data_IF_133029135651
#
_entry.id   IF_133029135651
#
_cell.length_a   1.000
_cell.length_b   1.000
_cell.length_c   1.000
_cell.angle_alpha   90.00
_cell.angle_beta   90.00
_cell.angle_gamma   90.00
#
_symmetry.space_group_name_H-M   'P 1'
#
loop_
_entity.id
_entity.type
_entity.pdbx_description
1 polymer ?
#
# COMPACT_ATOMS: atom_id res chain seq x y z
N UNK A 1 -9.05 -34.81 -23.57
CA UNK A 1 -8.29 -33.61 -22.94
C UNK A 1 -7.29 -34.38 -23.00
N UNK A 2 -6.06 -33.52 -23.72
CA UNK A 2 -4.81 -34.04 -24.07
C UNK A 2 -3.91 -33.79 -22.30
N UNK A 3 -3.48 -35.06 -21.63
CA UNK A 3 -2.71 -34.39 -20.46
C UNK A 3 -1.52 -33.96 -20.52
N UNK A 4 -1.36 -32.54 -20.51
CA UNK A 4 0.14 -32.00 -20.66
C UNK A 4 0.84 -32.87 -19.76
N UNK A 5 2.16 -33.40 -19.54
CA UNK A 5 3.25 -33.31 -18.73
C UNK A 5 3.83 -32.55 -17.87
N UNK A 6 3.58 -32.31 -17.20
CA UNK A 6 4.88 -31.19 -16.11
C UNK A 6 6.07 -32.07 -15.84
N UNK A 7 7.30 -31.69 -15.60
CA UNK A 7 8.13 -31.54 -14.68
C UNK A 7 8.79 -30.30 -13.64
N UNK A 8 8.28 -30.87 -12.71
CA UNK A 8 8.03 -29.53 -11.49
C UNK A 8 9.82 -30.14 -10.57
N UNK A 9 10.43 -29.36 -10.17
CA UNK A 9 11.30 -29.49 -9.94
C UNK A 9 11.46 -28.23 -8.68
N UNK A 10 12.61 -28.70 -7.25
CA UNK A 10 12.20 -27.93 -6.40
C UNK A 10 13.87 -28.18 -5.45
N UNK A 11 14.47 -26.96 -5.47
CA UNK A 11 15.73 -26.78 -4.87
C UNK A 11 15.04 -25.70 -3.46
N UNK A 12 15.90 -26.56 -2.56
CA UNK A 12 15.79 -25.68 -1.24
C UNK A 12 16.86 -25.42 -0.55
N UNK A 13 17.14 -24.11 -0.16
CA UNK A 13 18.10 -23.17 0.45
C UNK A 13 17.61 -22.79 1.67
N UNK A 14 18.69 -23.50 2.94
CA UNK A 14 18.62 -22.58 4.36
C UNK A 14 19.86 -21.84 4.08
N UNK A 15 19.03 -20.53 3.78
CA UNK A 15 20.62 -19.01 3.58
C UNK A 15 20.99 -19.11 5.47
N UNK A 16 19.61 -19.48 5.95
CA UNK A 16 20.38 -18.47 7.63
C UNK A 16 19.41 -19.45 8.64
N UNK A 17 19.99 -19.18 9.65
CA UNK A 17 19.22 -20.06 10.54
C UNK A 17 18.07 -19.27 10.90
N UNK A 18 17.48 -17.92 10.59
CA UNK A 18 16.19 -17.14 10.19
C UNK A 18 15.73 -16.87 8.62
N UNK A 19 15.90 -17.89 8.04
CA UNK A 19 15.30 -17.34 6.64
C UNK A 19 15.87 -18.62 5.62
N UNK A 20 14.57 -19.29 4.72
CA UNK A 20 14.78 -20.07 3.83
C UNK A 20 14.74 -19.78 2.46
N UNK A 21 14.85 -20.21 1.23
CA UNK A 21 14.62 -20.06 0.12
C UNK A 21 14.07 -21.35 -0.64
N UNK A 22 13.05 -21.65 -0.96
CA UNK A 22 12.73 -22.65 -2.42
C UNK A 22 12.55 -22.11 -3.43
N UNK A 23 13.37 -22.64 -4.44
CA UNK A 23 12.87 -22.39 -5.99
C UNK A 23 12.76 -23.66 -6.37
N UNK A 24 11.41 -23.14 -7.28
CA UNK A 24 10.18 -23.84 -8.01
C UNK A 24 10.53 -23.94 -9.69
N UNK A 25 11.02 -24.77 -10.29
CA UNK A 25 10.83 -24.90 -11.91
C UNK A 25 9.73 -25.88 -12.31
N UNK A 26 9.09 -25.10 -13.12
CA UNK A 26 8.02 -25.96 -13.62
C UNK A 26 8.17 -25.67 -15.52
N UNK A 27 8.51 -27.36 -16.17
CA UNK A 27 8.32 -27.29 -17.36
C UNK A 27 7.30 -28.09 -18.22
N UNK A 28 6.31 -27.76 -19.22
CA UNK A 28 4.98 -28.21 -20.04
C UNK A 28 5.37 -28.86 -21.24
N UNK A 29 4.67 -29.94 -21.84
CA UNK A 29 5.59 -30.54 -22.86
C UNK A 29 5.57 -29.68 -23.74
N UNK A 30 4.19 -28.35 -24.12
CA UNK A 30 4.23 -27.85 -25.21
C UNK A 30 4.76 -26.60 -24.97
N UNK A 31 5.62 -26.45 -24.28
CA UNK A 31 6.83 -25.10 -24.27
C UNK A 31 6.50 -24.51 -23.28
N UNK A 32 5.23 -24.40 -22.58
CA UNK A 32 5.16 -23.24 -21.25
C UNK A 32 6.12 -23.64 -20.21
N UNK A 33 6.58 -22.61 -19.44
CA UNK A 33 7.49 -22.96 -18.39
C UNK A 33 6.94 -22.23 -17.24
N UNK A 34 7.26 -21.93 -16.09
CA UNK A 34 7.37 -21.60 -14.65
C UNK A 34 8.50 -21.71 -13.72
N UNK A 35 8.53 -20.31 -13.27
CA UNK A 35 9.66 -20.41 -12.11
C UNK A 35 8.93 -19.68 -11.11
N UNK A 36 8.96 -19.77 -9.99
CA UNK A 36 8.47 -19.33 -8.39
C UNK A 36 9.76 -19.22 -7.38
N UNK A 37 9.77 -18.49 -6.89
CA UNK A 37 10.67 -18.64 -6.12
C UNK A 37 9.74 -17.87 -4.35
N UNK A 38 9.77 -19.07 -3.87
CA UNK A 38 9.61 -19.00 -1.72
C UNK A 38 10.70 -18.57 -0.82
N UNK A 39 10.29 -17.38 -0.14
CA UNK A 39 11.48 -17.68 0.85
C UNK A 39 10.49 -16.92 2.36
N UNK A 40 10.64 -17.53 3.66
CA UNK A 40 9.84 -17.89 4.93
C UNK A 40 10.97 -17.15 5.31
N UNK A 41 11.06 -15.56 6.15
CA UNK A 41 11.81 -14.98 6.95
C UNK A 41 11.40 -14.96 8.55
N UNK A 42 11.88 -15.73 9.92
CA UNK A 42 11.60 -14.82 11.16
C UNK A 42 12.10 -15.03 11.83
N UNK A 43 12.91 -13.44 12.47
CA UNK A 43 13.67 -13.13 13.48
C UNK A 43 12.45 -13.05 15.03
N UNK A 44 12.91 -13.95 16.22
CA UNK A 44 12.04 -13.75 16.97
C UNK A 44 12.20 -12.42 17.98
N UNK A 45 10.97 -11.97 18.17
CA UNK A 45 11.17 -10.52 19.05
C UNK A 45 11.54 -9.48 17.94
N UNK A 46 11.53 -9.80 16.53
CA UNK A 46 12.19 -8.42 15.48
C UNK A 46 11.48 -8.30 14.49
N UNK A 47 11.12 -9.30 13.63
CA UNK A 47 10.31 -9.45 12.40
C UNK A 47 9.85 -11.02 11.85
N UNK A 48 8.60 -10.97 11.01
CA UNK A 48 8.51 -12.13 10.61
C UNK A 48 7.89 -11.63 9.21
N UNK A 49 7.71 -12.67 7.68
CA UNK A 49 7.21 -12.18 6.81
C UNK A 49 7.63 -13.56 5.65
N UNK A 50 7.03 -13.07 4.77
CA UNK A 50 7.12 -14.09 3.77
C UNK A 50 6.91 -13.61 2.38
N UNK A 51 7.99 -14.16 1.31
CA UNK A 51 8.14 -13.76 -0.07
C UNK A 51 7.56 -14.64 -1.29
N UNK A 52 6.61 -14.61 -2.14
CA UNK A 52 7.04 -15.18 -3.18
C UNK A 52 6.32 -14.76 -4.51
N UNK A 53 7.10 -15.02 -4.85
CA UNK A 53 7.67 -14.55 -6.79
C UNK A 53 7.13 -15.42 -7.44
N UNK A 54 6.51 -15.51 -8.59
CA UNK A 54 6.33 -16.86 -9.63
C UNK A 54 6.23 -15.79 -10.77
N UNK A 55 6.75 -16.63 -11.73
CA UNK A 55 6.98 -16.20 -13.47
C UNK A 55 6.33 -17.08 -14.21
N UNK A 56 5.28 -16.98 -14.98
CA UNK A 56 5.01 -18.07 -16.00
C UNK A 56 4.55 -17.52 -17.16
N UNK A 57 5.07 -18.42 -17.94
CA UNK A 57 5.33 -17.96 -19.44
C UNK A 57 4.27 -19.34 -19.94
N UNK A 58 2.99 -18.86 -20.15
CA UNK A 58 1.97 -19.88 -21.16
C UNK A 58 1.76 -19.71 -22.55
N UNK A 59 2.51 -20.43 -23.05
CA UNK A 59 1.69 -21.25 -24.56
C UNK A 59 0.68 -21.86 -25.03
N UNK A 60 -0.34 -21.23 -25.94
CA UNK A 60 -1.03 -21.95 -26.12
C UNK A 60 -1.16 -21.81 -27.80
N UNK A 61 -1.58 -23.19 -28.04
CA UNK A 61 -1.98 -23.50 -30.15
C UNK A 61 -0.32 -23.41 -30.59
N UNK A 62 -0.20 -23.91 -31.71
CA UNK A 62 1.15 -23.63 -32.38
C UNK A 62 1.36 -22.93 -33.12
N UNK A 63 2.91 -22.14 -33.10
CA UNK A 63 3.05 -21.21 -33.83
C UNK A 63 2.76 -21.15 -35.55
N UNK A 64 2.37 -20.04 -35.84
CA UNK A 64 1.46 -19.87 -36.96
C UNK A 64 0.29 -20.54 -37.30
N UNK A 65 -0.80 -20.75 -36.05
CA UNK A 65 -2.01 -20.93 -36.04
C UNK A 65 -2.68 -19.64 -35.61
N UNK A 66 -3.99 -18.75 -35.91
CA UNK A 66 -4.57 -18.02 -35.37
C UNK A 66 -4.91 -18.33 -34.05
N UNK A 67 -4.86 -19.47 -33.24
CA UNK A 67 -4.86 -19.51 -31.93
C UNK A 67 -3.60 -19.86 -31.23
N UNK A 68 -2.66 -18.99 -32.03
CA UNK A 68 -1.44 -19.46 -30.87
C UNK A 68 -1.59 -17.41 -29.90
N UNK A 69 -1.17 -18.14 -28.74
CA UNK A 69 -1.35 -17.10 -27.74
C UNK A 69 0.29 -17.19 -27.04
N UNK A 70 0.67 -16.44 -27.05
CA UNK A 70 1.82 -16.50 -25.93
C UNK A 70 1.40 -15.02 -24.91
N UNK A 71 1.16 -15.74 -23.33
CA UNK A 71 1.32 -15.08 -22.31
C UNK A 71 2.72 -15.04 -21.54
N UNK A 72 3.06 -13.63 -20.96
CA UNK A 72 4.11 -13.79 -19.89
C UNK A 72 3.26 -13.31 -18.49
N UNK A 73 3.26 -13.75 -17.56
CA UNK A 73 2.72 -13.45 -16.18
C UNK A 73 3.45 -13.49 -15.19
N UNK A 74 3.08 -12.33 -14.02
CA UNK A 74 4.28 -12.29 -12.93
C UNK A 74 2.92 -12.77 -11.84
N UNK A 75 3.38 -12.95 -10.68
CA UNK A 75 2.97 -12.86 -9.29
C UNK A 75 3.66 -12.46 -8.08
N UNK A 76 3.68 -11.71 -7.77
CA UNK A 76 4.54 -11.21 -6.25
C UNK A 76 3.81 -11.22 -4.77
N UNK A 77 3.92 -11.58 -3.89
CA UNK A 77 3.35 -11.75 -2.68
C UNK A 77 4.40 -11.96 -2.00
N UNK A 78 4.27 -10.72 -0.89
CA UNK A 78 4.93 -10.17 -0.11
C UNK A 78 4.62 -9.88 1.31
N UNK A 79 4.69 -10.23 2.48
CA UNK A 79 4.49 -9.76 3.71
C UNK A 79 5.04 -9.58 4.59
N UNK A 80 5.31 -8.71 5.28
CA UNK A 80 6.52 -8.24 6.41
C UNK A 80 5.31 -7.65 7.71
N UNK A 81 6.08 -8.03 8.71
CA UNK A 81 5.58 -7.78 10.10
C UNK A 81 6.85 -6.96 11.14
N UNK A 82 6.91 -5.87 11.53
CA UNK A 82 8.48 -5.99 12.71
C UNK A 82 6.97 -5.82 14.11
N UNK A 83 8.14 -7.05 14.80
CA UNK A 83 7.95 -6.40 16.15
C UNK A 83 7.83 -5.70 17.01
N UNK A 84 6.46 -4.91 17.77
CA UNK A 84 6.73 -3.93 18.60
C UNK A 84 7.81 -3.85 19.07
N UNK A 85 8.09 -5.00 19.58
CA UNK A 85 9.38 -5.39 20.93
C UNK A 85 10.87 -4.94 19.92
N UNK A 86 11.01 -5.31 19.10
CA UNK A 86 12.13 -4.73 18.22
C UNK A 86 12.48 -2.83 18.06
N UNK A 87 11.66 -2.00 17.88
CA UNK A 87 11.68 -0.73 18.59
C UNK A 87 9.92 -0.35 18.54
N UNK A 88 10.13 0.18 19.61
CA UNK A 88 8.58 0.93 19.92
C UNK A 88 8.18 1.89 19.08
N UNK A 89 9.16 2.86 18.49
CA UNK A 89 9.21 4.23 18.11
C UNK A 89 9.15 3.85 16.52
N UNK A 90 9.65 3.08 15.68
CA UNK A 90 9.33 2.41 14.90
C UNK A 90 8.54 1.04 14.36
N UNK A 91 7.31 1.46 13.58
CA UNK A 91 6.54 0.45 13.13
C UNK A 91 6.62 0.40 11.31
N UNK A 92 6.89 -0.77 10.88
CA UNK A 92 6.83 -1.44 9.82
C UNK A 92 6.23 -2.29 9.47
N UNK A 93 5.09 -2.59 8.74
CA UNK A 93 3.96 -3.24 8.00
C UNK A 93 4.14 -3.65 6.88
N UNK A 94 4.11 -4.63 5.94
CA UNK A 94 3.99 -4.92 4.00
C UNK A 94 3.34 -6.21 4.18
N UNK A 95 2.07 -5.75 3.05
CA UNK A 95 0.97 -6.63 2.41
C UNK A 95 1.20 -6.54 1.42
N UNK A 96 1.79 -6.78 0.29
CA UNK A 96 1.96 -6.57 -1.02
C UNK A 96 1.23 -8.00 -1.66
N UNK A 97 0.37 -7.62 -2.51
CA UNK A 97 -0.07 -8.78 -3.38
C UNK A 97 -0.53 -8.35 -5.30
N UNK A 98 0.81 -8.17 -5.61
CA UNK A 98 0.54 -7.81 -6.83
C UNK A 98 0.68 -8.76 -8.38
N UNK A 99 -0.28 -8.38 -9.07
CA UNK A 99 -0.06 -9.59 -9.75
C UNK A 99 -0.39 -9.22 -11.69
N UNK A 100 -0.17 -9.52 -12.59
CA UNK A 100 -0.54 -9.35 -14.13
C UNK A 100 -1.94 -9.76 -13.72
N UNK A 101 -3.03 -9.38 -14.62
CA UNK A 101 -4.42 -9.65 -14.49
C UNK A 101 -4.70 -10.77 -14.87
N UNK A 102 -3.57 -11.72 -16.08
CA UNK A 102 -3.92 -13.04 -16.70
C UNK A 102 -3.69 -13.73 -15.84
N UNK A 103 -2.68 -13.53 -15.09
CA UNK A 103 -2.12 -14.61 -14.18
C UNK A 103 -3.07 -15.92 -13.57
N UNK A 104 -3.58 -15.03 -13.23
CA UNK A 104 -4.87 -16.36 -12.34
C UNK A 104 -5.53 -17.13 -13.10
N UNK A 105 -5.68 -16.46 -14.46
CA UNK A 105 -6.39 -17.15 -15.42
C UNK A 105 -5.66 -17.94 -16.25
N UNK A 106 -4.43 -17.61 -16.36
CA UNK A 106 -3.58 -18.58 -17.20
C UNK A 106 -2.80 -19.93 -16.49
N UNK A 107 -2.86 -19.01 -15.18
CA UNK A 107 -2.19 -20.85 -14.32
C UNK A 107 -3.41 -21.77 -13.38
N UNK A 108 -4.38 -21.49 -13.60
CA UNK A 108 -5.71 -22.37 -13.65
C UNK A 108 -5.10 -23.72 -14.35
N UNK A 109 -4.40 -23.77 -15.41
CA UNK A 109 -3.90 -24.96 -16.64
C UNK A 109 -2.94 -25.42 -15.80
N UNK A 110 -2.48 -24.92 -14.46
CA UNK A 110 -1.68 -26.08 -14.14
C UNK A 110 -2.31 -27.13 -13.48
N UNK A 111 -1.23 -28.30 -13.81
CA UNK A 111 -2.31 -29.97 -13.14
C UNK A 111 -2.40 -30.00 -11.62
N UNK A 112 -2.17 -29.41 -11.06
CA UNK A 112 -2.65 -29.33 -9.54
C UNK A 112 -3.47 -28.46 -9.36
N UNK A 113 -4.92 -28.66 -9.51
CA UNK A 113 -5.90 -27.30 -8.38
C UNK A 113 -5.69 -27.74 -7.31
N UNK A 114 -4.64 -26.82 -6.78
CA UNK A 114 -4.95 -26.84 -5.36
C UNK A 114 -6.06 -25.80 -4.48
N UNK A 115 -7.00 -26.60 -4.00
CA UNK A 115 -8.46 -25.66 -3.41
C UNK A 115 -8.11 -24.39 -3.32
N UNK A 116 -7.04 -23.35 -3.08
CA UNK A 116 -7.39 -22.34 -3.06
C UNK A 116 -7.69 -22.02 -4.66
N UNK A 117 -7.41 -22.66 -5.86
CA UNK A 117 -7.28 -21.56 -7.03
C UNK A 117 -8.40 -21.46 -7.62
N UNK A 118 -9.61 -21.85 -6.80
CA UNK A 118 -10.61 -20.94 -7.17
C UNK A 118 -11.15 -19.74 -6.71
N UNK A 119 -10.63 -19.94 -5.86
CA UNK A 119 -10.78 -18.56 -4.83
C UNK A 119 -10.17 -17.22 -5.37
N UNK A 120 -8.64 -17.63 -6.01
CA UNK A 120 -8.01 -16.45 -6.33
C UNK A 120 -8.26 -16.44 -7.94
N UNK A 121 -9.14 -17.04 -8.80
CA UNK A 121 -9.71 -16.68 -10.21
C UNK A 121 -10.89 -15.83 -10.31
N UNK A 122 -11.68 -15.88 -9.06
CA UNK A 122 -12.93 -14.47 -9.01
C UNK A 122 -12.52 -13.75 -8.09
N UNK A 123 -11.49 -13.92 -7.37
CA UNK A 123 -10.77 -12.41 -6.97
C UNK A 123 -10.63 -11.10 -8.05
N UNK A 124 -11.85 -10.31 -8.31
CA UNK A 124 -11.36 -9.57 -8.87
C UNK A 124 -10.67 -8.19 -8.77
N UNK A 125 -10.27 -8.29 -7.42
CA UNK A 125 -9.41 -6.76 -6.43
C UNK A 125 -8.39 -7.47 -6.04
N UNK A 126 -7.47 -6.70 -6.14
CA UNK A 126 -6.15 -7.15 -5.43
C UNK A 126 -5.67 -6.03 -4.52
N UNK A 127 -5.47 -6.15 -2.90
CA UNK A 127 -4.75 -4.88 -2.37
C UNK A 127 -3.50 -5.07 -2.26
N UNK A 128 -2.74 -4.48 -2.41
CA UNK A 128 -1.36 -4.57 -1.38
C UNK A 128 -1.39 -3.05 -0.93
N UNK A 129 -0.94 -2.78 0.59
CA UNK A 129 -0.28 -2.00 1.60
C UNK A 129 1.24 -2.02 1.81
N UNK A 130 1.74 -0.91 2.28
CA UNK A 130 3.06 -0.62 3.08
C UNK A 130 3.00 0.24 4.30
N UNK A 131 2.89 -0.11 5.13
CA UNK A 131 2.70 1.03 5.80
C UNK A 131 3.90 1.04 7.05
N UNK A 132 4.64 2.41 7.37
CA UNK A 132 5.51 2.96 8.04
C UNK A 132 5.00 3.91 9.01
N UNK A 133 5.58 3.93 10.49
CA UNK A 133 4.94 4.85 11.32
C UNK A 133 6.61 5.16 12.17
N UNK A 134 7.00 6.15 12.43
CA UNK A 134 8.08 6.83 13.51
C UNK A 134 7.53 7.70 14.34
N UNK A 135 7.40 7.41 15.58
CA UNK A 135 7.72 7.86 16.96
C UNK A 135 8.97 8.72 17.62
N UNK A 136 8.00 10.07 17.53
CA UNK A 136 10.06 10.44 17.86
C UNK A 136 9.46 10.94 19.54
N UNK A 137 10.46 9.89 20.55
CA UNK A 137 10.48 9.85 22.09
C UNK A 137 10.02 11.08 22.84
N UNK A 138 10.91 12.07 22.28
CA UNK A 138 11.58 13.29 22.64
C UNK A 138 10.29 14.38 22.27
N UNK A 139 9.80 14.55 20.89
CA UNK A 139 8.83 15.51 20.16
C UNK A 139 7.54 14.74 20.07
N UNK A 140 6.36 15.71 20.30
CA UNK A 140 5.61 15.58 19.55
C UNK A 140 4.74 15.05 18.25
N UNK A 141 6.01 14.80 17.67
CA UNK A 141 5.67 14.32 16.40
C UNK A 141 5.92 12.84 16.14
N UNK A 142 4.67 12.59 15.54
CA UNK A 142 4.61 11.57 14.35
C UNK A 142 4.46 11.33 13.43
N UNK A 143 5.34 10.77 12.47
CA UNK A 143 5.29 10.48 10.89
C UNK A 143 4.89 9.57 10.38
N UNK A 144 4.12 9.31 9.90
CA UNK A 144 3.50 7.95 9.29
C UNK A 144 3.12 7.78 7.15
N UNK A 145 3.58 6.93 6.96
CA UNK A 145 3.76 6.82 5.62
C UNK A 145 2.92 5.45 5.22
N UNK A 146 2.15 5.83 4.29
CA UNK A 146 1.31 4.46 3.44
C UNK A 146 1.71 4.60 2.00
N UNK A 147 1.68 3.37 1.44
CA UNK A 147 2.23 3.06 0.49
C UNK A 147 0.64 2.13 -0.19
N UNK A 148 -0.65 2.25 -1.14
CA UNK A 148 -0.98 1.79 -1.52
C UNK A 148 -1.72 1.06 -3.12
N UNK A 149 -1.48 -0.02 -3.30
CA UNK A 149 -2.01 -0.27 -4.77
C UNK A 149 -3.54 -1.57 -4.85
N UNK A 150 -4.28 -0.87 -5.38
CA UNK A 150 -5.72 -1.51 -5.90
C UNK A 150 -5.60 -1.72 -7.45
N UNK A 151 -5.42 -3.07 -7.33
CA UNK A 151 -5.56 -3.37 -8.64
C UNK A 151 -7.04 -4.17 -8.76
N UNK A 152 -7.50 -3.92 -10.22
CA UNK A 152 -8.78 -4.67 -10.59
C UNK A 152 -8.52 -5.53 -12.22
N UNK A 153 -8.75 -6.86 -12.03
CA UNK A 153 -8.06 -7.46 -12.48
C UNK A 153 -9.03 -7.91 -13.92
N UNK A 154 -10.43 -7.16 -13.83
CA UNK A 154 -11.79 -7.71 -14.80
C UNK A 154 -11.43 -6.55 -15.97
N UNK A 155 -11.09 -5.38 -15.93
CA UNK A 155 -10.65 -4.12 -16.31
C UNK A 155 -8.64 -4.23 -16.75
N UNK A 156 -8.21 -4.69 -16.20
CA UNK A 156 -7.18 -4.19 -15.46
C UNK A 156 -6.41 -2.85 -15.21
N UNK A 157 -7.46 -2.32 -14.38
CA UNK A 157 -6.87 -0.98 -13.88
C UNK A 157 -6.79 -0.85 -12.15
N UNK A 158 -5.83 -0.08 -12.15
CA UNK A 158 -4.64 -0.10 -11.57
C UNK A 158 -4.82 1.65 -10.54
N UNK A 159 -5.73 1.58 -9.00
CA UNK A 159 -5.02 2.61 -8.46
C UNK A 159 -4.07 2.71 -7.44
N UNK A 160 -2.96 3.47 -7.19
CA UNK A 160 -1.97 3.54 -7.03
C UNK A 160 -1.92 5.03 -5.97
N UNK A 161 -1.73 4.77 -4.72
CA UNK A 161 -1.14 6.00 -4.13
C UNK A 161 0.24 5.91 -3.62
N UNK A 162 0.99 6.81 -3.82
CA UNK A 162 2.24 6.17 -3.23
C UNK A 162 3.34 7.98 -3.39
N UNK A 163 3.43 8.38 -2.12
CA UNK A 163 3.30 8.24 -1.04
C UNK A 163 1.95 8.77 -0.59
N UNK A 164 1.39 8.31 0.23
CA UNK A 164 0.11 9.32 1.61
C UNK A 164 1.07 9.47 2.63
N UNK A 165 1.36 10.61 2.93
CA UNK A 165 2.25 10.67 4.26
C UNK A 165 1.40 11.72 4.88
N UNK A 166 1.62 11.32 6.79
CA UNK A 166 0.87 12.16 7.66
C UNK A 166 1.70 12.80 8.83
N UNK A 167 2.13 13.64 8.98
CA UNK A 167 2.33 14.53 10.17
C UNK A 167 1.91 14.88 11.03
N UNK A 168 1.92 14.65 12.18
CA UNK A 168 0.89 14.66 13.13
C UNK A 168 2.04 15.27 14.06
N UNK A 169 1.53 16.58 14.70
CA UNK A 169 1.96 16.80 16.24
C UNK A 169 0.49 16.71 17.47
N UNK A 170 1.08 15.88 18.27
CA UNK A 170 0.10 15.62 19.45
C UNK A 170 -0.18 17.50 20.25
N UNK A 171 -1.30 17.13 20.70
CA UNK A 171 -1.53 18.66 21.63
C UNK A 171 0.04 19.01 22.19
N UNK A 172 -0.33 20.17 22.39
CA UNK A 172 0.72 21.05 23.15
C UNK A 172 0.64 22.38 23.84
N UNK A 173 1.15 22.36 24.65
CA UNK A 173 0.65 23.88 25.08
C UNK A 173 1.98 25.14 25.37
N UNK A 174 1.87 25.84 24.39
CA UNK A 174 3.17 26.44 24.04
C UNK A 174 3.35 27.75 24.93
N UNK A 175 2.44 28.23 25.28
CA UNK A 175 2.65 28.98 26.76
C UNK A 175 2.58 28.38 27.64
N UNK A 176 2.74 27.39 28.13
CA UNK A 176 2.66 26.67 29.44
C UNK A 176 4.12 26.67 30.55
N UNK A 177 4.24 27.40 31.32
CA UNK A 177 5.35 27.67 32.73
C UNK A 177 6.03 26.36 32.76
N UNK A 178 7.31 26.78 32.50
CA UNK A 178 7.59 24.87 32.64
C UNK A 178 7.60 25.15 34.47
N UNK A 179 8.05 26.02 35.25
CA UNK A 179 8.04 26.08 36.74
C UNK A 179 6.78 27.15 36.85
N UNK A 180 4.97 26.06 36.89
CA UNK A 180 4.29 27.42 37.76
C UNK A 180 3.93 27.40 38.70
N UNK A 181 4.10 28.33 39.15
CA UNK A 181 3.76 28.93 40.73
C UNK A 181 2.27 29.58 40.55
N UNK A 182 1.71 29.08 41.50
CA UNK A 182 0.65 29.71 41.78
C UNK A 182 -0.47 29.37 40.65
N UNK A 183 -2.13 29.76 40.04
CA UNK A 183 -3.15 29.00 39.40
C UNK A 183 -2.38 29.54 38.00
N UNK A 184 -3.04 28.49 37.24
CA UNK A 184 -2.72 28.29 35.96
C UNK A 184 -3.56 29.99 35.59
N UNK A 185 -2.88 30.82 34.76
CA UNK A 185 -3.27 31.58 33.75
C UNK A 185 -4.07 31.12 32.54
N UNK A 186 -4.98 32.25 32.07
CA UNK A 186 -5.77 31.22 30.99
C UNK A 186 -5.17 31.54 29.83
N UNK A 187 -4.08 32.02 29.22
CA UNK A 187 -3.43 31.87 28.10
C UNK A 187 -2.55 30.03 28.48
N UNK A 188 -2.24 29.56 29.87
CA UNK A 188 -1.91 28.43 29.77
C UNK A 188 -2.28 27.16 29.71
N UNK A 189 -3.48 27.57 29.10
CA UNK A 189 -4.44 26.35 28.62
C UNK A 189 -4.95 26.71 27.36
N UNK A 190 -4.09 27.41 26.79
CA UNK A 190 -4.04 27.22 25.01
C UNK A 190 -3.37 26.39 24.37
N UNK A 191 -3.79 25.43 23.82
CA UNK A 191 -3.55 24.01 23.22
C UNK A 191 -3.46 24.62 21.68
N UNK A 192 -2.53 23.62 21.01
CA UNK A 192 -2.70 23.38 19.61
C UNK A 192 -1.88 21.89 19.28
N UNK A 193 -2.61 21.62 18.21
CA UNK A 193 -2.01 19.99 17.42
C UNK A 193 -2.20 20.83 16.05
N UNK A 194 -1.09 19.66 15.36
CA UNK A 194 -0.78 20.09 14.03
C UNK A 194 -1.01 18.57 13.52
N UNK A 195 -2.07 18.85 12.39
CA UNK A 195 -1.78 17.70 11.03
C UNK A 195 -1.48 18.11 9.51
N UNK A 196 -0.68 17.22 8.92
CA UNK A 196 -0.16 17.69 7.67
C UNK A 196 -0.08 16.41 6.76
N UNK A 197 -1.00 16.28 6.04
CA UNK A 197 -1.20 15.16 4.74
C UNK A 197 -1.01 15.81 3.27
N UNK A 198 -0.21 14.55 3.36
CA UNK A 198 0.00 14.76 1.93
C UNK A 198 -0.24 13.49 1.67
N UNK A 199 -0.72 13.78 -0.23
CA UNK A 199 -1.43 12.52 -0.85
C UNK A 199 -0.93 12.43 -2.19
N UNK A 200 -0.08 11.54 -2.90
CA UNK A 200 -0.11 11.40 -4.56
C UNK A 200 -0.82 10.39 -4.82
N UNK A 201 -1.50 9.91 -5.65
CA UNK A 201 -2.15 9.44 -6.35
C UNK A 201 -2.70 9.40 -7.92
N UNK A 202 -2.72 8.23 -8.47
CA UNK A 202 -3.03 7.82 -9.73
C UNK A 202 -3.94 6.94 -10.14
N UNK A 203 -5.01 6.56 -11.09
CA UNK A 203 -5.76 5.51 -11.26
C UNK A 203 -5.87 5.37 -12.55
N UNK A 204 -4.80 4.60 -13.43
CA UNK A 204 -4.40 3.98 -14.85
C UNK A 204 -4.42 2.79 -14.78
N UNK A 205 -4.50 2.10 -16.38
CA UNK A 205 -4.32 0.69 -16.45
C UNK A 205 -3.03 0.35 -16.61
N UNK A 206 -3.04 -0.94 -16.36
CA UNK A 206 -1.70 -1.70 -15.72
C UNK A 206 -0.71 -1.42 -16.75
N UNK A 207 -1.07 -1.53 -17.95
CA UNK A 207 -0.19 -1.13 -19.06
C UNK A 207 0.78 0.24 -19.46
N UNK A 208 -0.09 1.24 -19.12
CA UNK A 208 0.25 2.96 -18.53
C UNK A 208 0.98 3.27 -17.42
N UNK A 209 0.83 2.95 -16.39
CA UNK A 209 1.50 2.78 -14.87
C UNK A 209 2.91 3.33 -14.98
N UNK A 210 3.51 2.39 -15.86
CA UNK A 210 4.98 2.71 -16.19
C UNK A 210 5.47 4.07 -16.63
N UNK A 211 4.18 4.59 -17.90
CA UNK A 211 4.74 5.47 -18.72
C UNK A 211 4.33 6.65 -18.00
N UNK A 212 3.88 6.61 -17.73
CA UNK A 212 3.01 8.01 -16.63
C UNK A 212 4.09 9.19 -15.81
N UNK A 213 3.62 9.88 -16.08
CA UNK A 213 4.67 11.60 -15.43
C UNK A 213 4.09 11.51 -13.99
N UNK A 214 5.06 11.38 -13.51
CA UNK A 214 4.71 11.65 -11.57
C UNK A 214 3.94 12.86 -11.44
N UNK A 215 4.36 14.31 -12.48
CA UNK A 215 3.79 15.40 -11.70
C UNK A 215 3.04 15.83 -12.85
N UNK A 216 2.53 15.18 -14.48
CA UNK A 216 1.25 15.80 -14.68
C UNK A 216 0.26 14.64 -14.73
N UNK A 217 0.66 13.36 -14.28
CA UNK A 217 -0.53 12.70 -14.68
C UNK A 217 -1.27 12.07 -13.32
N UNK A 218 -0.16 12.24 -12.61
CA UNK A 218 -0.71 11.89 -10.85
C UNK A 218 -1.24 13.28 -10.08
N UNK A 219 -2.38 12.58 -9.37
CA UNK A 219 -2.78 13.80 -8.14
C UNK A 219 -2.21 13.83 -7.15
N UNK A 220 -1.48 15.09 -7.30
CA UNK A 220 -0.84 15.65 -5.94
C UNK A 220 -1.66 16.62 -5.10
N UNK A 221 -1.81 16.23 -3.69
CA UNK A 221 -2.63 17.28 -2.92
C UNK A 221 -2.29 17.25 -1.51
N UNK A 222 -1.78 18.14 -0.90
CA UNK A 222 -1.32 18.56 0.16
C UNK A 222 -2.53 19.48 1.49
N UNK A 223 -2.34 19.07 2.72
CA UNK A 223 -3.59 19.49 3.25
C UNK A 223 -2.75 19.81 4.69
N UNK A 224 -2.40 21.16 5.28
CA UNK A 224 -2.65 21.30 6.70
C UNK A 224 -3.95 21.46 7.44
N UNK A 225 -3.63 21.14 8.55
CA UNK A 225 -4.78 21.43 10.02
C UNK A 225 -4.15 22.13 11.03
N UNK A 226 -4.28 22.89 11.67
CA UNK A 226 -4.03 23.31 12.45
C UNK A 226 -5.10 24.01 13.84
N UNK A 227 -5.65 23.38 14.46
CA UNK A 227 -6.77 23.19 15.70
C UNK A 227 -5.87 23.91 16.74
N UNK A 228 -6.50 25.08 17.17
CA UNK A 228 -5.86 25.85 18.05
C UNK A 228 -7.68 25.97 19.52
N UNK A 229 -7.16 25.32 20.24
CA UNK A 229 -8.70 25.36 21.19
C UNK A 229 -7.89 25.90 22.84
N UNK A 230 -8.40 26.40 23.61
CA UNK A 230 -8.34 26.92 24.71
C UNK A 230 -9.59 26.48 25.59
N UNK A 231 -9.83 26.48 27.15
CA UNK A 231 -10.72 25.88 27.88
C UNK A 231 -10.56 26.90 29.42
N UNK A 232 -11.95 27.69 29.58
CA UNK A 232 -11.80 28.56 30.88
C UNK A 232 -12.29 28.51 31.60
N UNK A 233 -12.24 28.86 32.67
CA UNK A 233 -13.70 29.21 33.10
C UNK A 233 -13.68 30.89 33.95
N UNK A 234 -14.44 30.99 33.60
CA UNK A 234 -15.05 33.20 34.05
C UNK A 234 -15.98 32.93 35.40
N UNK A 235 -15.82 33.53 35.94
CA UNK A 235 -16.94 33.86 37.34
C UNK A 235 -17.16 32.48 38.05
N UNK A 236 -16.49 31.46 37.65
CA UNK A 236 -16.54 29.74 38.69
C UNK A 236 -17.52 29.28 37.48
N UNK A 237 -18.28 29.77 37.52
CA UNK A 237 -19.92 28.96 36.89
C UNK A 237 -19.49 28.63 35.60
N UNK A 238 -19.16 29.69 34.87
CA UNK A 238 -19.23 29.88 33.15
C UNK A 238 -17.76 29.60 32.75
N UNK A 239 -17.94 27.94 31.61
CA UNK A 239 -16.60 27.46 31.10
C UNK A 239 -16.74 27.93 29.57
N UNK A 240 -15.97 28.25 29.23
CA UNK A 240 -15.92 29.07 27.83
C UNK A 240 -14.62 28.12 27.23
N UNK A 241 -14.94 27.55 25.85
CA UNK A 241 -14.18 26.63 25.36
C UNK A 241 -14.14 27.45 23.67
N UNK A 242 -13.36 28.52 23.55
CA UNK A 242 -13.23 28.62 22.10
C UNK A 242 -12.19 28.11 21.31
N UNK A 243 -12.56 28.02 20.04
CA UNK A 243 -11.76 27.04 19.35
C UNK A 243 -11.23 27.58 17.91
N UNK A 244 -10.30 27.84 17.28
CA UNK A 244 -10.29 28.01 16.03
C UNK A 244 -9.22 26.77 14.87
N UNK A 245 -9.82 26.56 13.60
CA UNK A 245 -9.15 25.65 13.27
C UNK A 245 -8.93 26.58 11.95
N UNK A 246 -7.31 26.50 11.85
CA UNK A 246 -6.93 26.81 10.31
C UNK A 246 -6.75 25.65 9.33
N UNK A 247 -7.47 25.48 8.45
CA UNK A 247 -7.10 24.61 7.36
C UNK A 247 -6.52 25.44 6.19
N UNK A 248 -5.41 24.72 5.32
CA UNK A 248 -4.84 25.04 3.56
C UNK A 248 -4.33 23.94 2.96
N UNK A 249 -4.91 23.52 2.01
CA UNK A 249 -4.89 22.92 0.84
C UNK A 249 -4.21 23.43 -0.23
N UNK A 250 -3.14 22.50 -0.98
CA UNK A 250 -2.63 22.55 -1.77
C UNK A 250 -2.48 21.50 -2.85
N UNK A 251 -3.12 21.88 -4.00
CA UNK A 251 -3.15 20.83 -5.58
C UNK A 251 -2.31 21.25 -6.61
N UNK A 252 -2.07 20.70 -7.26
CA UNK A 252 -0.70 20.54 -8.79
C UNK A 252 -1.89 20.54 -9.81
N UNK A 253 -2.98 19.98 -9.52
CA UNK A 253 -4.13 20.20 -10.71
C UNK A 253 -5.56 20.30 -10.34
N UNK A 254 -5.87 20.89 -11.28
CA UNK A 254 -7.48 21.52 -11.53
C UNK A 254 -8.37 20.84 -12.59
N UNK A 255 -9.23 20.31 -12.19
CA UNK A 255 -10.29 19.88 -12.83
C UNK A 255 -11.47 20.85 -12.80
N UNK A 256 -11.35 20.76 -14.39
CA UNK A 256 -12.45 21.75 -15.05
C UNK A 256 -13.61 21.13 -15.81
N UNK A 257 -14.43 21.15 -15.59
CA UNK A 257 -15.81 20.86 -15.74
C UNK A 257 -16.26 21.32 -17.04
N UNK A 258 -16.54 21.27 -18.22
CA UNK A 258 -17.16 21.91 -19.32
C UNK A 258 -18.34 21.47 -19.09
N UNK A 259 -19.52 22.17 -19.37
CA UNK A 259 -21.27 21.20 -19.52
C UNK A 259 -21.55 21.80 -20.76
N UNK A 260 -21.33 20.45 -21.29
CA UNK A 260 -21.94 20.62 -23.26
C UNK A 260 -23.30 19.94 -23.53
N UNK A 261 -23.67 21.00 -23.27
CA UNK A 261 -25.02 20.57 -23.98
C UNK A 261 -25.46 20.06 -25.41
N UNK A 262 -25.37 18.77 -25.14
CA UNK A 262 -25.86 18.02 -26.46
C UNK A 262 -27.25 18.21 -26.71
N UNK A 263 -27.44 19.49 -27.86
CA UNK A 263 -28.80 19.63 -28.79
C UNK A 263 -29.18 18.43 -29.52
N UNK A 264 -30.14 17.65 -29.23
CA UNK A 264 -30.70 16.43 -30.03
C UNK A 264 -31.38 17.36 -31.14
N UNK A 265 -30.43 16.97 -32.43
CA UNK A 265 -31.28 17.13 -33.96
C UNK A 265 -31.83 16.12 -34.18
#
# INVERSE_FOLDING_TARGET
RQRQMCIRDRYYFALSDYMDLALLGEIYTKGSWGLSAKSAYRKRYKFSGSFNASYLVTKLGDKGLPDYNLSKDFKVNWTHTQDPKANPYLSFSASVNFSTSSYDRNNQNSLYPNASGYADVNQNTKSSSINITKRFPNNPFTISGTMSINQTTRDSSIAVTLPSMTVTMSRIFPFKRKHPVGKERWYEKISMSYSGTFSNSITTKENLLFKSNLIKDWQNAMQHSIPVSATFSVLKYLNISPSFNYKERWYTSKIEQEYLSLIHI
#
